data_IF_527532440567
#
_entry.id   IF_527532440567
#
_cell.length_a   1.000
_cell.length_b   1.000
_cell.length_c   1.000
_cell.angle_alpha   90.00
_cell.angle_beta   90.00
_cell.angle_gamma   90.00
#
_symmetry.space_group_name_H-M   'P 1'
#
loop_
_entity.id
_entity.type
_entity.pdbx_description
1 polymer ?
#
# COMPACT_ATOMS: atom_id res chain seq x y z
N UNK A 1 14.47 -37.98 -10.49
CA UNK A 1 13.85 -36.76 -9.16
C UNK A 1 14.89 -36.25 -8.59
N UNK A 2 14.38 -35.21 -9.52
CA UNK A 2 15.06 -33.67 -9.66
C UNK A 2 14.47 -32.62 -8.18
N UNK A 3 15.47 -33.54 -7.04
CA UNK A 3 14.46 -32.41 -5.99
C UNK A 3 15.06 -31.15 -5.98
N UNK A 4 14.26 -30.29 -6.59
CA UNK A 4 14.34 -28.95 -6.16
C UNK A 4 14.24 -28.43 -4.82
N UNK A 5 15.03 -28.16 -4.18
CA UNK A 5 15.59 -27.58 -2.89
C UNK A 5 15.21 -25.78 -2.86
N UNK A 6 14.02 -25.93 -3.26
CA UNK A 6 13.67 -24.06 -3.22
C UNK A 6 13.70 -24.36 -1.21
N UNK A 7 13.87 -23.60 -0.70
CA UNK A 7 13.80 -23.37 0.55
C UNK A 7 12.04 -22.90 0.65
N UNK A 8 11.61 -23.82 1.64
CA UNK A 8 10.01 -23.59 1.74
C UNK A 8 9.65 -22.35 3.12
N UNK A 9 9.00 -21.75 3.32
CA UNK A 9 7.96 -20.67 3.85
C UNK A 9 8.78 -19.18 3.64
N UNK A 10 8.49 -18.62 4.91
CA UNK A 10 9.14 -17.01 4.64
C UNK A 10 10.59 -17.33 4.36
N UNK A 11 11.39 -18.06 4.41
CA UNK A 11 12.94 -17.86 4.18
C UNK A 11 12.93 -17.79 2.34
N UNK A 12 11.84 -18.27 1.77
CA UNK A 12 11.56 -18.50 0.65
C UNK A 12 11.70 -16.88 -0.15
N UNK A 13 10.90 -16.10 0.36
CA UNK A 13 10.80 -14.62 0.40
C UNK A 13 11.43 -13.84 0.40
N UNK A 14 12.36 -13.70 1.82
CA UNK A 14 13.11 -13.05 2.09
C UNK A 14 14.47 -13.55 1.72
N UNK A 15 14.71 -14.40 0.93
CA UNK A 15 15.93 -14.89 0.26
C UNK A 15 15.53 -15.24 -1.47
N UNK A 16 14.51 -14.34 -1.42
CA UNK A 16 14.24 -14.65 -3.40
C UNK A 16 15.28 -13.71 -4.22
N UNK A 17 15.77 -14.97 -5.14
CA UNK A 17 16.81 -13.64 -6.45
C UNK A 17 15.77 -14.08 -7.77
N UNK A 18 14.41 -14.93 -7.28
CA UNK A 18 14.16 -14.51 -8.68
C UNK A 18 13.12 -13.17 -8.43
N UNK A 19 13.06 -12.98 -9.88
CA UNK A 19 12.48 -11.14 -10.29
C UNK A 19 10.79 -11.56 -9.96
N UNK A 20 10.83 -12.80 -10.25
CA UNK A 20 9.01 -13.59 -10.68
C UNK A 20 8.29 -13.20 -9.23
N UNK A 21 8.96 -13.76 -8.36
CA UNK A 21 9.16 -13.86 -6.80
C UNK A 21 8.48 -12.77 -6.13
N UNK A 22 9.86 -11.74 -6.35
CA UNK A 22 9.78 -10.22 -6.05
C UNK A 22 8.83 -9.19 -6.70
N UNK A 23 8.82 -9.49 -7.89
CA UNK A 23 7.67 -8.74 -8.43
C UNK A 23 6.52 -9.22 -7.71
N UNK A 24 5.76 -10.53 -7.54
CA UNK A 24 4.59 -10.93 -6.61
C UNK A 24 4.40 -9.80 -5.50
N UNK A 25 5.55 -9.81 -4.58
CA UNK A 25 6.07 -8.89 -3.75
C UNK A 25 5.84 -7.75 -3.46
N UNK A 26 5.91 -7.37 -4.89
CA UNK A 26 6.05 -6.03 -4.96
C UNK A 26 4.73 -5.74 -5.38
N UNK A 27 3.72 -6.25 -5.97
CA UNK A 27 1.99 -6.42 -6.39
C UNK A 27 1.32 -6.23 -5.22
N UNK A 28 1.07 -7.48 -4.39
CA UNK A 28 0.75 -7.66 -2.82
C UNK A 28 1.43 -6.47 -2.54
N UNK A 29 2.28 -5.69 -1.99
CA UNK A 29 2.31 -4.84 -1.25
C UNK A 29 1.57 -2.95 -1.84
N UNK A 30 1.76 -3.27 -3.13
CA UNK A 30 1.03 -1.96 -3.88
C UNK A 30 -0.35 -1.74 -3.55
N UNK A 31 -0.92 -3.27 -3.77
CA UNK A 31 -2.35 -3.53 -3.58
C UNK A 31 -3.09 -3.46 -2.02
N UNK A 32 -1.88 -3.56 -0.97
CA UNK A 32 -2.34 -3.47 0.30
C UNK A 32 -2.49 -1.99 0.77
N UNK A 33 -1.40 -1.12 -0.36
CA UNK A 33 -0.95 -0.09 -0.01
C UNK A 33 -2.05 0.83 -0.69
N UNK A 34 -2.60 0.41 -1.42
CA UNK A 34 -3.95 0.92 -2.46
C UNK A 34 -4.99 1.30 -1.41
N UNK A 35 -5.42 -0.10 -0.62
CA UNK A 35 -6.05 -0.32 0.30
C UNK A 35 -6.21 0.63 1.28
N UNK A 36 -4.79 1.02 1.53
CA UNK A 36 -4.84 2.14 2.75
C UNK A 36 -4.94 3.17 2.64
N UNK A 37 -4.29 3.43 1.22
CA UNK A 37 -4.69 5.05 0.64
C UNK A 37 -6.37 5.12 0.63
N UNK A 38 -6.71 4.31 0.00
CA UNK A 38 -8.01 4.14 -0.36
C UNK A 38 -9.15 4.51 1.01
N UNK A 39 -8.89 3.70 2.01
CA UNK A 39 -9.56 3.88 3.42
C UNK A 39 -9.35 5.36 3.83
N UNK A 40 -7.83 6.17 3.73
CA UNK A 40 -7.56 7.91 3.80
C UNK A 40 -8.48 8.66 2.64
N UNK A 41 -8.61 7.91 1.84
CA UNK A 41 -9.86 8.67 0.69
C UNK A 41 -11.24 8.90 1.39
N UNK A 42 -11.70 7.91 1.89
CA UNK A 42 -12.83 7.88 2.22
C UNK A 42 -13.35 8.18 3.51
N UNK A 43 -11.91 8.25 3.97
CA UNK A 43 -12.14 9.52 5.22
C UNK A 43 -12.02 10.56 5.06
N UNK A 44 -11.31 11.56 4.30
CA UNK A 44 -11.49 12.49 3.75
C UNK A 44 -13.03 13.26 3.12
N UNK A 45 -13.77 12.52 2.45
CA UNK A 45 -14.89 12.35 2.00
C UNK A 45 -15.80 12.02 3.06
N UNK A 46 -15.55 10.98 4.09
CA UNK A 46 -16.79 11.66 5.11
C UNK A 46 -16.96 12.94 5.87
N UNK A 47 -15.32 13.74 5.77
CA UNK A 47 -15.38 14.87 6.42
C UNK A 47 -16.17 16.05 5.68
N UNK A 48 -15.94 15.76 4.25
CA UNK A 48 -16.45 16.91 3.02
C UNK A 48 -18.30 16.49 2.87
N UNK A 49 -19.02 15.71 3.64
CA UNK A 49 -20.32 15.51 3.16
C UNK A 49 -21.19 16.61 3.54
N UNK A 50 -21.05 17.12 4.43
CA UNK A 50 -21.23 18.23 4.76
C UNK A 50 -20.37 19.84 5.30
N UNK A 51 -20.98 20.66 5.03
CA UNK A 51 -20.13 21.72 5.02
C UNK A 51 -20.03 22.16 6.55
N UNK A 52 -19.24 22.05 7.02
CA UNK A 52 -18.78 22.68 8.51
C UNK A 52 -17.71 21.44 8.83
N UNK A 53 -17.08 21.63 10.44
CA UNK A 53 -16.15 20.73 10.97
C UNK A 53 -17.07 19.61 11.62
N UNK A 54 -16.81 18.46 11.09
CA UNK A 54 -17.86 17.30 11.57
C UNK A 54 -16.91 16.43 12.28
N UNK A 55 -15.92 15.74 12.24
CA UNK A 55 -15.69 14.21 12.38
C UNK A 55 -14.11 14.89 13.22
N UNK A 56 -13.05 15.27 11.65
CA UNK A 56 -12.00 16.16 12.15
C UNK A 56 -11.64 17.23 12.70
N UNK A 57 -10.56 17.38 12.91
CA UNK A 57 -9.67 18.86 13.36
C UNK A 57 -9.22 19.39 11.96
N UNK A 58 -8.81 20.68 11.86
CA UNK A 58 -8.26 21.07 10.31
C UNK A 58 -6.84 20.26 10.18
N UNK A 59 -6.14 20.30 11.15
CA UNK A 59 -5.11 19.92 11.31
C UNK A 59 -4.62 18.31 10.84
N UNK A 60 -5.74 17.33 11.21
CA UNK A 60 -5.65 16.14 11.14
C UNK A 60 -6.15 15.90 9.30
N UNK A 61 -7.02 16.30 9.33
CA UNK A 61 -7.42 16.33 7.77
C UNK A 61 -6.38 16.72 6.63
N UNK A 62 -5.16 17.86 7.22
CA UNK A 62 -4.29 18.45 6.44
C UNK A 62 -3.50 16.99 6.43
N UNK A 63 -3.26 16.49 7.86
CA UNK A 63 -2.22 15.00 7.89
C UNK A 63 -2.86 14.16 7.02
N UNK A 64 -4.35 13.68 7.15
CA UNK A 64 -4.71 12.62 6.48
C UNK A 64 -4.48 13.01 5.24
N UNK A 65 -5.14 14.38 4.11
CA UNK A 65 -4.67 14.40 3.14
C UNK A 65 -2.98 14.09 2.73
N UNK A 66 -2.08 14.68 3.13
CA UNK A 66 -0.66 14.40 2.95
C UNK A 66 -0.49 13.03 3.06
N UNK A 67 -0.63 12.17 3.91
CA UNK A 67 -0.91 10.96 4.07
C UNK A 67 -1.35 9.95 3.02
N UNK A 68 -2.38 10.34 2.55
CA UNK A 68 -3.20 9.62 1.50
C UNK A 68 -2.30 10.03 0.14
N UNK A 69 -1.69 10.95 -0.15
CA UNK A 69 -0.95 11.47 -1.55
C UNK A 69 0.62 10.85 -1.16
N UNK A 70 0.73 10.55 -0.62
CA UNK A 70 2.12 9.70 -0.14
C UNK A 70 2.20 8.06 -0.17
N UNK A 71 1.05 7.88 0.59
CA UNK A 71 0.90 6.16 0.35
C UNK A 71 0.65 6.02 -1.48
N UNK A 72 -0.16 7.03 -1.70
CA UNK A 72 -0.83 6.37 -3.37
C UNK A 72 0.63 6.82 -3.92
N UNK A 73 1.58 7.47 -4.06
CA UNK A 73 2.52 7.42 -4.80
C UNK A 73 4.05 6.83 -4.26
N UNK A 74 4.07 7.02 -3.28
CA UNK A 74 5.22 5.89 -2.77
C UNK A 74 4.94 4.46 -2.48
N UNK A 75 3.68 4.40 -1.95
CA UNK A 75 3.23 3.03 -1.52
C UNK A 75 2.60 2.14 -2.58
N UNK A 76 1.63 2.65 -3.49
CA UNK A 76 0.62 2.22 -4.08
C UNK A 76 1.43 1.84 -6.42
N UNK A 77 1.45 3.41 -6.15
CA UNK A 77 2.10 3.37 -7.77
C UNK A 77 2.96 2.80 -8.12
N UNK A 78 4.39 3.40 -7.34
CA UNK A 78 5.56 3.19 -7.84
C UNK A 78 6.35 1.91 -7.50
N UNK A 79 5.68 0.63 -6.44
CA UNK A 79 5.99 -0.64 -6.31
C UNK A 79 5.14 -1.47 -7.47
N UNK A 80 3.72 -0.82 -8.01
CA UNK A 80 3.04 -1.53 -8.79
C UNK A 80 3.47 -1.58 -10.04
N UNK A 81 4.53 -0.24 -10.62
CA UNK A 81 4.86 -0.33 -11.62
C UNK A 81 6.34 -0.81 -11.89
N UNK A 82 7.05 -0.90 -10.92
CA UNK A 82 8.10 -1.39 -10.51
C UNK A 82 8.45 -2.69 -10.50
N UNK A 83 7.48 -3.20 -9.74
CA UNK A 83 7.32 -4.79 -9.45
C UNK A 83 6.36 -5.57 -10.94
#
# INVERSE_FOLDING_TARGET
>A
DHHDHKPHGWRRWLFATNHKDIGTMYLLFSFCMLLEGGVLALLIRTELFAPGLQFFQPELFNQFTTMHGLIMIFGAIMPAFVG
#
